data_IF_995526054399
#
_entry.id   IF_995526054399
#
_cell.length_a   1.000
_cell.length_b   1.000
_cell.length_c   1.000
_cell.angle_alpha   90.00
_cell.angle_beta   90.00
_cell.angle_gamma   90.00
#
_symmetry.space_group_name_H-M   'P 1'
#
loop_
_entity.id
_entity.type
_entity.pdbx_description
1 polymer ?
#
# COMPACT_ATOMS: atom_id res chain seq x y z
N UNK A 1 -11.46 -5.42 2.10
CA UNK A 1 -9.64 -5.08 1.41
C UNK A 1 -10.42 -3.42 0.96
N UNK A 2 -9.48 -2.33 0.43
CA UNK A 2 -9.72 -1.23 -0.02
C UNK A 2 -8.58 -1.50 -1.00
N UNK A 3 -9.52 -0.51 -2.44
CA UNK A 3 -8.67 -0.06 -3.44
C UNK A 3 -7.24 -0.03 -3.32
N UNK A 4 -7.03 0.59 -2.02
CA UNK A 4 -4.94 1.12 -2.47
C UNK A 4 -4.48 -0.23 -1.60
N UNK A 5 -5.34 -1.26 -0.78
CA UNK A 5 -4.74 -2.04 -0.42
C UNK A 5 -4.50 -3.42 -0.97
N UNK A 6 -5.38 -3.36 -2.06
CA UNK A 6 -5.65 -4.43 -3.02
C UNK A 6 -4.21 -3.54 -4.18
N UNK A 7 -4.14 -2.77 -4.66
CA UNK A 7 -2.54 -2.25 -5.58
C UNK A 7 -1.82 -3.16 -5.16
N UNK A 8 -1.41 -2.13 -3.54
CA UNK A 8 0.03 -2.68 -3.20
C UNK A 8 -0.26 -3.83 -3.01
N UNK A 9 -0.49 -5.04 -2.97
CA UNK A 9 -0.63 -6.47 -2.77
C UNK A 9 -0.13 -6.74 -4.08
N UNK A 10 -0.90 -6.55 -5.04
CA UNK A 10 -0.87 -6.90 -6.67
C UNK A 10 0.67 -6.24 -7.26
N UNK A 11 0.65 -5.08 -7.21
CA UNK A 11 2.37 -4.74 -7.36
C UNK A 11 3.37 -5.41 -6.45
N UNK A 12 3.68 -5.49 -5.30
CA UNK A 12 4.30 -6.39 -4.45
C UNK A 12 4.36 -7.74 -5.40
N UNK A 13 3.27 -8.70 -5.80
CA UNK A 13 3.04 -10.12 -6.24
C UNK A 13 4.17 -9.67 -7.69
N UNK A 14 3.69 -8.91 -8.21
CA UNK A 14 4.08 -8.80 -10.05
C UNK A 14 5.56 -8.56 -10.02
N UNK A 15 6.04 -7.94 -9.22
CA UNK A 15 7.55 -7.85 -8.97
C UNK A 15 8.26 -8.74 -8.03
N UNK A 16 7.55 -10.19 -7.63
CA UNK A 16 7.88 -11.08 -6.91
C UNK A 16 8.54 -11.34 -5.73
N UNK A 17 8.11 -9.93 -5.11
CA UNK A 17 8.16 -9.55 -3.73
C UNK A 17 7.95 -10.29 -2.36
N UNK A 18 8.48 -10.77 -1.15
CA UNK A 18 7.78 -11.04 -0.27
C UNK A 18 7.16 -9.92 0.27
N UNK A 19 6.84 -10.06 1.60
CA UNK A 19 5.75 -8.90 2.60
C UNK A 19 7.51 -8.26 3.24
N UNK A 20 8.22 -9.01 3.50
CA UNK A 20 9.21 -8.55 4.70
C UNK A 20 10.30 -8.22 3.45
N UNK A 21 10.77 -8.21 2.20
CA UNK A 21 11.68 -7.66 1.29
C UNK A 21 10.63 -5.83 0.88
N UNK A 22 9.42 -6.12 0.54
CA UNK A 22 8.80 -5.18 0.55
C UNK A 22 9.39 -3.63 1.89
N UNK A 23 8.97 -4.75 2.92
CA UNK A 23 8.75 -4.05 3.78
C UNK A 23 10.09 -3.09 4.16
N UNK A 24 11.49 -3.81 4.06
CA UNK A 24 12.80 -3.35 4.24
C UNK A 24 12.84 -2.48 2.46
N UNK A 25 12.29 -2.71 1.59
CA UNK A 25 13.02 -1.69 0.43
C UNK A 25 12.26 -0.25 0.71
N UNK A 26 10.95 -0.27 1.21
CA UNK A 26 10.41 0.97 1.18
C UNK A 26 10.81 1.62 3.11
N UNK A 27 11.87 0.98 3.48
CA UNK A 27 12.28 1.40 4.77
C UNK A 27 11.09 1.69 5.66
N UNK A 28 9.94 0.49 5.77
CA UNK A 28 8.76 0.36 6.89
C UNK A 28 9.21 -0.91 7.65
N UNK A 29 8.23 -1.13 8.48
CA UNK A 29 8.43 -2.51 9.18
C UNK A 29 7.29 -2.96 8.71
N UNK A 30 7.81 -4.50 8.82
CA UNK A 30 6.66 -5.67 8.36
C UNK A 30 4.99 -5.36 8.54
N UNK A 31 4.92 -5.06 9.97
CA UNK A 31 3.69 -4.82 10.46
C UNK A 31 3.31 -3.91 9.88
N UNK A 32 3.77 -3.24 9.47
CA UNK A 32 3.09 -1.78 8.77
C UNK A 32 2.85 -2.53 7.24
N UNK A 33 3.33 -3.04 6.24
CA UNK A 33 2.94 -3.70 4.85
C UNK A 33 2.03 -5.03 5.15
N UNK A 34 2.18 -5.46 6.35
CA UNK A 34 0.77 -6.17 6.64
C UNK A 34 -0.48 -5.62 6.92
N UNK A 35 -0.14 -4.35 7.82
CA UNK A 35 -1.84 -3.96 8.22
C UNK A 35 -2.39 -2.78 6.90
N UNK A 36 -1.06 -2.43 5.66
CA UNK A 36 -1.45 -2.11 4.76
C UNK A 36 -2.49 -3.12 4.18
N UNK A 37 -1.48 -4.20 3.33
CA UNK A 37 -2.43 -5.47 2.36
C UNK A 37 -3.61 -5.85 3.37
N UNK A 38 -4.00 -5.67 4.61
CA UNK A 38 -5.12 -6.13 5.38
C UNK A 38 -6.28 -4.96 5.18
N UNK A 39 -5.51 -3.86 4.70
CA UNK A 39 -6.64 -3.05 4.28
C UNK A 39 -7.00 -2.28 5.44
N UNK A 40 -5.84 -1.98 6.77
CA UNK A 40 -6.30 -1.79 8.32
C UNK A 40 -7.23 0.19 7.43
N UNK A 41 -7.94 0.18 8.56
CA UNK A 41 -8.97 1.42 8.91
C UNK A 41 -7.89 2.84 8.94
N UNK A 42 -6.71 2.38 9.66
CA UNK A 42 -6.23 3.84 10.07
C UNK A 42 -4.62 3.28 9.22
N UNK A 43 -4.26 4.37 8.57
CA UNK A 43 -2.79 4.26 8.21
C UNK A 43 -1.92 5.64 8.66
N UNK A 44 -1.05 5.83 8.40
CA UNK A 44 -0.11 7.24 8.77
C UNK A 44 0.27 7.31 6.99
N UNK A 45 -0.25 8.86 6.27
CA UNK A 45 -0.16 9.19 5.18
C UNK A 45 1.40 9.24 4.64
N UNK A 46 2.42 9.49 5.16
CA UNK A 46 3.70 9.67 5.10
C UNK A 46 4.27 8.13 4.84
N UNK A 47 3.80 6.99 5.65
CA UNK A 47 4.18 5.70 5.27
C UNK A 47 3.69 4.58 4.33
N UNK A 48 2.42 5.43 3.87
CA UNK A 48 1.47 4.77 2.88
C UNK A 48 2.35 5.65 1.20
N UNK A 49 2.76 6.91 1.48
CA UNK A 49 3.54 6.95 0.38
C UNK A 49 4.82 6.71 0.47
N UNK A 50 6.04 6.30 1.17
CA UNK A 50 6.78 5.67 0.83
C UNK A 50 7.03 4.53 0.57
N UNK A 51 5.90 3.54 0.51
CA UNK A 51 5.35 2.50 -0.09
C UNK A 51 5.37 2.95 -1.60
N UNK A 52 3.87 3.29 -1.84
CA UNK A 52 3.69 4.05 -3.00
C UNK A 52 4.94 4.51 -4.29
N UNK A 53 5.59 5.41 -3.25
CA UNK A 53 6.50 5.87 -4.25
C UNK A 53 7.89 4.61 -4.80
N UNK A 54 8.16 3.60 -4.17
CA UNK A 54 8.79 2.18 -4.86
C UNK A 54 8.21 1.87 -6.02
N UNK A 55 6.69 2.09 -6.11
CA UNK A 55 6.00 1.63 -7.35
C UNK A 55 5.99 2.64 -8.22
N UNK A 56 6.13 4.40 -7.75
CA UNK A 56 6.08 5.45 -8.88
C UNK A 56 4.86 6.09 -8.59
N UNK A 57 4.21 5.46 -7.17
CA UNK A 57 3.05 6.34 -7.23
C UNK A 57 2.59 7.25 -6.15
N UNK A 58 1.78 7.74 -5.61
CA UNK A 58 1.35 8.57 -4.29
C UNK A 58 0.17 8.32 -4.32
N UNK A 59 -0.30 8.71 -2.94
CA UNK A 59 -1.80 9.13 -2.53
C UNK A 59 -2.22 10.32 -3.05
N UNK A 60 -3.37 10.63 -4.00
CA UNK A 60 -4.23 11.25 -4.42
C UNK A 60 -5.60 11.61 -4.16
N UNK A 61 -6.54 12.69 -4.38
CA UNK A 61 -7.86 12.41 -4.32
C UNK A 61 -8.36 11.53 -5.14
N UNK A 62 -9.12 10.67 -5.08
CA UNK A 62 -9.49 9.48 -6.04
C UNK A 62 -11.32 10.40 -6.11
N UNK A 63 -11.94 9.68 -7.70
CA UNK A 63 -13.87 10.07 -7.54
C UNK A 63 -14.21 9.18 -6.44
N UNK A 64 -15.23 9.45 -5.80
CA UNK A 64 -16.03 8.72 -4.97
C UNK A 64 -17.17 8.07 -5.79
N UNK A 65 -17.29 7.29 -5.93
CA UNK A 65 -18.58 6.38 -6.70
C UNK A 65 -19.22 6.65 -5.93
N UNK A 66 -20.46 6.96 -5.44
CA UNK A 66 -21.53 7.56 -4.85
C UNK A 66 -22.69 6.34 -5.83
N UNK A 67 -22.71 5.19 -5.16
CA UNK A 67 -23.94 4.44 -5.53
C UNK A 67 -25.70 4.98 -5.75
N UNK A 68 -26.37 5.42 -6.66
CA UNK A 68 -27.51 6.28 -5.80
C UNK A 68 -28.29 4.88 -5.44
#
# INVERSE_FOLDING_TARGET
>A
MNALSEFVRNRRKSLGLTQPELAEKAGTGLRFIRDLEQGKKTLRMDKVNQVLALFGYELGPVRQEWEE
#
